data_IF_955126280620
#
_entry.id   IF_955126280620
#
_cell.length_a   1.000
_cell.length_b   1.000
_cell.length_c   1.000
_cell.angle_alpha   90.00
_cell.angle_beta   90.00
_cell.angle_gamma   90.00
#
_symmetry.space_group_name_H-M   'P 1'
#
loop_
_entity.id
_entity.type
_entity.pdbx_description
1 polymer ?
#
# COMPACT_ATOMS: atom_id res chain seq x y z
N UNK A 1 -2.95 19.69 5.29
CA UNK A 1 -1.32 19.73 5.00
C UNK A 1 -1.20 20.25 4.05
N UNK A 2 0.01 20.58 3.48
CA UNK A 2 0.40 20.30 2.16
C UNK A 2 0.86 19.19 1.52
N UNK A 3 0.27 18.76 1.12
CA UNK A 3 0.83 17.37 0.16
C UNK A 3 2.12 17.49 0.24
N UNK A 4 2.62 18.14 -0.76
CA UNK A 4 4.17 18.04 -1.42
C UNK A 4 4.82 18.28 -0.28
N UNK A 5 4.79 19.22 0.97
CA UNK A 5 5.73 18.78 1.72
C UNK A 5 5.90 18.27 2.32
N UNK A 6 4.65 17.40 2.38
CA UNK A 6 4.96 15.82 3.47
C UNK A 6 6.09 15.01 2.45
N UNK A 7 5.48 14.71 1.23
CA UNK A 7 6.42 14.01 0.14
C UNK A 7 7.51 14.42 0.04
N UNK A 8 8.40 15.81 0.40
CA UNK A 8 9.29 16.19 0.06
C UNK A 8 10.53 15.68 1.59
N UNK A 9 9.59 16.00 2.57
CA UNK A 9 10.03 15.31 3.92
C UNK A 9 10.66 14.30 4.19
N UNK A 10 9.09 13.48 3.71
CA UNK A 10 9.82 11.80 3.58
C UNK A 10 10.76 11.43 2.82
N UNK A 11 10.68 11.48 1.58
CA UNK A 11 11.67 10.86 0.85
C UNK A 11 13.38 11.59 1.36
N UNK A 12 13.10 13.23 1.98
CA UNK A 12 14.40 13.61 2.39
C UNK A 12 15.02 12.75 3.29
N UNK A 13 13.57 12.35 4.05
CA UNK A 13 14.34 11.33 5.92
C UNK A 13 14.83 9.98 5.02
N UNK A 14 14.38 9.46 3.99
CA UNK A 14 14.18 7.96 3.61
C UNK A 14 15.71 8.02 2.91
N UNK A 15 15.85 8.70 2.15
CA UNK A 15 16.86 8.36 1.38
C UNK A 15 18.39 9.05 1.61
N UNK A 16 18.06 9.82 3.16
CA UNK A 16 19.05 10.79 3.90
C UNK A 16 19.69 12.06 2.55
N UNK A 17 18.76 12.41 2.10
CA UNK A 17 18.88 13.80 0.57
C UNK A 17 18.02 14.82 1.11
N UNK A 18 19.03 15.76 1.08
CA UNK A 18 18.71 17.66 1.12
C UNK A 18 18.02 17.56 0.16
N UNK A 19 16.63 17.11 -0.03
CA UNK A 19 15.32 17.62 -1.31
C UNK A 19 15.32 18.66 -0.60
N UNK A 20 14.90 19.96 -1.24
CA UNK A 20 14.29 21.28 -1.04
C UNK A 20 13.19 21.76 -1.75
N UNK A 21 12.85 20.87 -2.79
CA UNK A 21 11.57 21.25 -3.63
C UNK A 21 10.91 19.82 -4.04
N UNK A 22 9.76 20.09 -4.26
CA UNK A 22 8.89 18.65 -4.99
C UNK A 22 8.88 18.37 -6.27
N UNK A 23 9.81 19.41 -6.65
CA UNK A 23 9.91 18.92 -8.36
C UNK A 23 11.19 18.25 -8.47
N UNK A 24 12.11 18.43 -6.94
CA UNK A 24 13.52 17.18 -7.23
C UNK A 24 13.23 16.21 -7.49
N UNK A 25 12.16 15.90 -6.23
CA UNK A 25 11.81 14.34 -5.59
C UNK A 25 10.44 13.66 -7.30
N UNK A 26 9.57 14.86 -7.92
CA UNK A 26 9.17 14.59 -9.43
C UNK A 26 9.88 14.42 -10.41
N UNK A 27 11.78 13.74 -9.82
CA UNK A 27 12.58 13.32 -11.40
C UNK A 27 12.38 12.05 -10.98
N UNK A 28 12.38 11.24 -10.15
CA UNK A 28 12.27 10.25 -9.62
C UNK A 28 13.60 9.55 -9.11
N UNK A 29 14.68 9.88 -9.67
CA UNK A 29 15.43 9.29 -9.02
C UNK A 29 15.59 8.99 -7.26
N UNK A 30 15.17 9.80 -6.31
CA UNK A 30 15.00 9.75 -4.77
C UNK A 30 14.09 8.44 -4.34
N UNK A 31 12.84 8.55 -5.77
CA UNK A 31 12.44 7.13 -5.30
C UNK A 31 13.11 6.16 -5.97
N UNK A 32 13.38 6.29 -6.86
CA UNK A 32 14.67 4.61 -7.39
C UNK A 32 15.45 4.71 -5.94
N UNK A 33 15.89 5.72 -5.52
CA UNK A 33 16.99 4.87 -4.49
C UNK A 33 16.51 4.80 -3.33
N UNK A 34 15.02 5.35 -3.32
CA UNK A 34 14.39 4.57 -1.77
C UNK A 34 13.82 2.91 -2.19
N UNK A 35 13.52 2.69 -3.59
CA UNK A 35 12.72 1.48 -3.94
C UNK A 35 14.29 0.42 -3.90
N UNK A 36 15.37 0.76 -4.70
CA UNK A 36 16.48 0.39 -4.40
C UNK A 36 16.76 -0.49 -3.00
N UNK A 37 16.73 0.21 -1.48
CA UNK A 37 16.81 0.22 -0.71
C UNK A 37 15.95 -1.45 -0.02
N UNK A 38 14.79 -1.07 0.00
CA UNK A 38 13.97 -1.59 -0.35
C UNK A 38 13.57 -3.28 -0.74
N UNK A 39 14.04 -3.16 -1.77
CA UNK A 39 13.80 -4.50 -2.88
C UNK A 39 15.25 -5.06 -3.12
N UNK A 40 16.23 -4.90 -1.57
CA UNK A 40 17.54 -5.38 -1.27
C UNK A 40 17.87 -5.42 -2.85
N UNK A 41 18.24 -4.64 -3.97
CA UNK A 41 19.03 -4.11 -5.01
C UNK A 41 19.75 -3.30 -5.06
N UNK A 42 20.23 -2.85 -4.06
CA UNK A 42 21.58 -1.58 -4.05
C UNK A 42 22.34 -1.71 -5.51
N UNK A 43 22.61 -2.36 -6.08
CA UNK A 43 23.61 -2.52 -7.58
C UNK A 43 22.80 -1.22 -8.50
N UNK A 44 21.54 -1.63 -8.43
CA UNK A 44 20.47 -0.87 -9.40
C UNK A 44 20.75 0.83 -9.17
N UNK A 45 21.20 1.70 -7.95
CA UNK A 45 21.71 2.74 -7.71
C UNK A 45 22.94 3.06 -8.59
N UNK A 46 23.62 2.46 -9.37
CA UNK A 46 24.26 2.93 -10.10
C UNK A 46 23.83 3.40 -11.57
N UNK A 47 22.50 2.93 -11.51
CA UNK A 47 21.45 3.11 -13.41
C UNK A 47 20.50 4.66 -13.15
N UNK A 48 20.61 4.86 -12.03
CA UNK A 48 19.71 5.84 -11.50
C UNK A 48 20.42 7.28 -12.23
N UNK A 49 19.51 8.02 -12.59
CA UNK A 49 19.98 9.19 -13.66
C UNK A 49 19.11 10.49 -12.82
N UNK A 50 19.98 11.38 -12.88
CA UNK A 50 19.39 12.89 -12.28
C UNK A 50 18.24 13.48 -12.54
N UNK A 51 17.85 12.69 -13.28
CA UNK A 51 16.25 13.34 -14.24
C UNK A 51 16.27 15.03 -14.16
N UNK A 52 17.33 15.69 -15.16
CA UNK A 52 17.14 16.71 -15.30
C UNK A 52 16.48 17.00 -16.68
N UNK A 53 17.05 15.97 -17.65
CA UNK A 53 15.92 15.70 -19.14
C UNK A 53 14.86 14.86 -19.43
N UNK A 54 14.03 14.77 -20.13
CA UNK A 54 12.88 14.44 -20.75
C UNK A 54 13.39 12.72 -20.23
N UNK A 55 13.86 12.56 -21.03
CA UNK A 55 14.56 10.96 -21.56
C UNK A 55 15.22 10.49 -20.02
N UNK A 56 15.81 11.36 -19.04
CA UNK A 56 16.71 10.53 -18.18
C UNK A 56 15.52 10.70 -16.50
N UNK A 57 14.15 11.06 -16.82
CA UNK A 57 13.37 10.46 -15.87
C UNK A 57 12.03 9.64 -16.28
N UNK A 58 12.14 9.48 -17.81
CA UNK A 58 11.67 8.00 -18.15
C UNK A 58 12.43 7.19 -17.80
N UNK A 59 13.73 7.27 -18.12
CA UNK A 59 14.38 5.65 -17.61
C UNK A 59 14.62 6.00 -15.86
N UNK A 60 14.50 6.89 -15.42
CA UNK A 60 14.23 6.67 -13.86
C UNK A 60 12.87 6.20 -13.48
N UNK A 61 11.76 6.22 -14.33
CA UNK A 61 10.93 5.52 -14.11
C UNK A 61 10.11 4.10 -14.35
N UNK A 62 11.01 3.99 -15.51
CA UNK A 62 11.09 2.12 -15.84
C UNK A 62 11.85 1.60 -14.98
N UNK A 63 12.91 2.34 -14.63
CA UNK A 63 13.85 1.66 -13.69
C UNK A 63 12.81 1.29 -12.27
N UNK A 64 11.96 2.19 -11.54
CA UNK A 64 11.31 2.67 -10.49
C UNK A 64 9.98 1.35 -11.07
N UNK A 65 9.59 1.33 -11.93
CA UNK A 65 8.26 0.21 -12.20
C UNK A 65 9.01 -1.14 -12.11
N UNK A 66 10.27 -1.76 -13.23
CA UNK A 66 10.91 -2.90 -12.57
C UNK A 66 10.89 -2.64 -11.32
N UNK A 67 11.39 -1.77 -10.36
CA UNK A 67 11.48 -2.62 -8.82
C UNK A 67 10.18 -2.84 -7.94
N UNK A 68 9.31 -1.89 -8.42
CA UNK A 68 7.96 -2.41 -8.26
C UNK A 68 7.29 -3.47 -8.08
N UNK A 69 7.50 -4.31 -9.74
CA UNK A 69 7.32 -5.27 -10.08
C UNK A 69 8.04 -6.29 -9.51
N UNK A 70 9.27 -6.29 -9.25
CA UNK A 70 10.20 -7.19 -8.39
C UNK A 70 9.62 -7.39 -6.89
N UNK A 71 9.26 -6.40 -6.70
CA UNK A 71 8.37 -6.38 -5.02
C UNK A 71 6.85 -7.06 -5.24
N UNK A 72 6.75 -7.76 -5.93
CA UNK A 72 5.31 -7.90 -6.09
C UNK A 72 4.24 -7.14 -6.39
N UNK A 73 4.32 -6.48 -6.93
CA UNK A 73 3.00 -5.21 -7.09
C UNK A 73 2.83 -4.41 -8.59
N UNK A 74 2.06 -4.21 -8.82
CA UNK A 74 1.29 -3.77 -10.43
C UNK A 74 1.78 -2.35 -10.23
N UNK A 75 2.55 -2.06 -11.60
CA UNK A 75 3.11 -0.44 -11.97
C UNK A 75 1.40 0.12 -13.00
N UNK A 76 1.07 0.62 -12.08
CA UNK A 76 -0.73 1.15 -12.58
C UNK A 76 -0.24 2.42 -13.11
N UNK A 77 0.68 3.28 -13.23
CA UNK A 77 0.96 4.96 -12.95
C UNK A 77 1.29 4.94 -14.86
N UNK A 78 1.01 5.77 -15.48
CA UNK A 78 1.04 6.71 -16.80
C UNK A 78 3.06 7.36 -16.75
N UNK A 79 4.23 6.49 -17.10
CA UNK A 79 5.29 6.40 -17.49
C UNK A 79 5.58 7.76 -17.95
N UNK A 80 4.56 8.07 -19.34
CA UNK A 80 4.87 9.83 -19.67
C UNK A 80 4.16 10.91 -18.90
N UNK A 81 3.25 10.82 -18.57
CA UNK A 81 2.85 11.53 -17.51
C UNK A 81 4.03 11.95 -16.34
N UNK A 82 3.96 10.76 -15.78
CA UNK A 82 5.58 11.10 -14.34
C UNK A 82 6.34 11.94 -15.06
N UNK A 83 7.13 11.49 -16.31
CA UNK A 83 8.62 12.10 -16.67
C UNK A 83 8.22 13.13 -17.39
N UNK A 84 6.34 13.70 -17.43
CA UNK A 84 6.12 15.08 -18.12
C UNK A 84 6.40 16.28 -16.80
N UNK A 85 6.45 15.55 -15.56
CA UNK A 85 6.06 16.09 -14.23
C UNK A 85 4.98 16.67 -13.76
N UNK A 86 3.70 15.24 -14.49
CA UNK A 86 2.51 15.69 -14.13
C UNK A 86 1.98 15.51 -12.53
N UNK A 87 1.91 16.44 -11.60
CA UNK A 87 1.69 16.75 -10.33
C UNK A 87 0.39 15.57 -9.92
N UNK A 88 -0.85 15.23 -10.87
CA UNK A 88 -1.39 14.31 -9.99
C UNK A 88 -0.91 13.28 -10.05
N UNK A 89 -0.68 12.43 -11.03
CA UNK A 89 0.05 11.22 -11.78
C UNK A 89 1.13 10.98 -10.48
N UNK A 90 1.91 11.94 -10.18
CA UNK A 90 2.97 11.67 -9.14
C UNK A 90 2.24 11.79 -7.71
N UNK A 91 1.53 12.36 -7.53
CA UNK A 91 1.16 12.33 -5.95
C UNK A 91 0.48 11.00 -5.82
N UNK A 92 -0.29 10.62 -6.71
CA UNK A 92 -0.98 9.13 -6.34
C UNK A 92 0.29 8.22 -6.17
N UNK A 93 1.08 8.52 -7.38
CA UNK A 93 2.54 7.29 -7.26
C UNK A 93 3.35 7.63 -6.01
N UNK A 94 3.39 8.73 -5.28
CA UNK A 94 4.53 9.04 -4.39
C UNK A 94 3.70 8.57 -3.10
N UNK A 95 2.34 8.83 -2.74
CA UNK A 95 1.51 8.23 -1.63
C UNK A 95 1.66 6.91 -1.78
N UNK A 96 1.15 6.20 -2.87
CA UNK A 96 1.70 4.66 -2.91
C UNK A 96 3.07 3.88 -2.14
N UNK A 97 3.79 4.52 -2.97
CA UNK A 97 5.29 4.35 -2.40
C UNK A 97 5.21 4.68 -0.83
N UNK A 98 5.13 5.94 -0.15
CA UNK A 98 4.67 5.87 0.99
C UNK A 98 3.67 5.21 1.98
N UNK A 99 3.10 4.26 1.62
CA UNK A 99 2.18 3.34 1.98
C UNK A 99 2.89 2.10 2.30
N UNK A 100 4.04 2.04 1.41
CA UNK A 100 4.73 0.36 1.64
C UNK A 100 5.27 0.08 2.95
N UNK A 101 5.85 0.40 3.63
CA UNK A 101 6.33 0.82 4.79
C UNK A 101 5.06 0.56 6.04
N UNK A 102 3.95 1.36 5.95
CA UNK A 102 3.00 0.68 6.98
C UNK A 102 2.34 0.09 6.96
N UNK A 103 2.47 -1.10 6.08
CA UNK A 103 1.97 -2.60 6.41
C UNK A 103 3.40 -3.34 7.12
N UNK A 104 4.46 -2.63 7.97
CA UNK A 104 5.69 -3.11 8.54
C UNK A 104 5.53 -2.23 10.28
N UNK A 105 4.43 -2.04 10.20
CA UNK A 105 4.05 -1.75 11.88
C UNK A 105 4.27 -2.95 12.62
N UNK A 106 5.30 -3.33 12.95
CA UNK A 106 5.00 -4.65 14.48
C UNK A 106 4.19 -4.20 15.09
N UNK A 107 3.01 -4.73 15.32
CA UNK A 107 1.84 -4.89 16.48
C UNK A 107 2.61 -5.47 17.83
N UNK A 108 3.02 -4.05 18.02
CA UNK A 108 3.72 -4.24 19.86
C UNK A 108 2.55 -4.98 20.66
N UNK A 109 2.48 -6.22 20.86
CA UNK A 109 1.93 -7.07 21.65
C UNK A 109 2.41 -6.22 22.79
N UNK A 110 1.48 -5.20 23.48
CA UNK A 110 1.09 -5.07 25.35
C UNK A 110 1.41 -6.22 26.12
N UNK A 111 2.79 -6.60 26.07
CA UNK A 111 2.70 -7.76 27.11
C UNK A 111 3.01 -6.97 28.71
N UNK A 112 2.10 -6.87 28.86
CA UNK A 112 1.63 -5.87 30.36
C UNK A 112 1.80 -7.33 31.51
N UNK A 113 2.74 -7.70 31.50
CA UNK A 113 3.60 -8.51 32.89
C UNK A 113 3.65 -7.73 34.03
N UNK A 114 1.95 -6.41 34.69
CA UNK A 114 2.24 -6.31 36.14
C UNK A 114 1.12 -6.70 36.84
N UNK A 115 2.02 -7.79 38.10
CA UNK A 115 1.51 -7.97 39.46
C UNK A 115 1.02 -6.44 40.11
N UNK A 116 -0.25 -6.69 40.43
CA UNK A 116 -0.42 -5.96 41.42
C UNK A 116 0.52 -4.55 42.22
N UNK A 117 -0.30 -3.23 42.24
CA UNK A 117 -0.38 -2.26 43.18
C UNK A 117 -1.33 -1.41 43.76
N UNK A 118 -2.32 -1.50 44.71
CA UNK A 118 -2.92 -0.92 45.10
C UNK A 118 -3.44 0.84 45.46
N UNK A 119 -4.16 1.27 44.40
CA UNK A 119 -4.92 2.50 45.45
C UNK A 119 -5.65 3.82 44.40
N UNK A 120 -7.13 3.24 44.51
CA UNK A 120 -7.80 4.54 44.05
C UNK A 120 -7.54 5.56 43.37
N UNK A 121 -8.79 5.77 42.59
CA UNK A 121 -9.77 6.85 42.15
C UNK A 121 -10.84 6.93 41.92
N UNK A 122 -11.85 7.37 42.08
CA UNK A 122 -13.44 7.55 42.33
C UNK A 122 -13.68 7.27 40.44
N UNK A 123 -15.14 7.24 40.60
CA UNK A 123 -16.43 6.95 39.33
C UNK A 123 -16.08 8.54 38.83
N UNK A 124 -16.38 8.74 37.85
CA UNK A 124 -17.42 9.67 37.22
C UNK A 124 -17.45 9.21 35.72
N UNK A 125 -18.08 8.33 34.73
CA UNK A 125 -19.80 8.80 34.03
C UNK A 125 -19.16 9.53 32.54
N UNK A 126 -19.13 9.31 31.87
CA UNK A 126 -20.20 9.11 30.94
C UNK A 126 -21.33 10.61 31.08
N UNK A 127 -20.56 11.25 30.05
CA UNK A 127 -21.00 12.35 29.29
C UNK A 127 -20.73 13.86 28.47
N UNK A 128 -20.65 13.37 27.15
CA UNK A 128 -20.61 14.69 26.20
C UNK A 128 -19.95 14.60 25.12
N UNK A 129 -20.46 13.99 24.11
CA UNK A 129 -20.55 13.12 22.90
C UNK A 129 -21.12 14.45 21.92
N UNK A 130 -21.41 15.62 21.75
CA UNK A 130 -22.11 16.57 21.69
C UNK A 130 -21.88 17.54 20.91
N UNK A 131 -20.21 17.98 20.84
CA UNK A 131 -20.13 19.68 21.27
C UNK A 131 -19.40 19.66 19.24
N UNK A 132 -18.56 18.68 18.71
CA UNK A 132 -18.38 19.06 17.16
C UNK A 132 -18.91 19.08 15.81
N UNK A 133 -20.01 19.09 15.89
CA UNK A 133 -20.98 19.10 14.84
C UNK A 133 -21.67 20.23 14.50
N UNK A 134 -21.38 21.53 15.30
CA UNK A 134 -21.79 23.02 14.70
C UNK A 134 -20.93 23.43 14.89
N UNK A 135 -19.84 23.83 14.18
CA UNK A 135 -19.01 24.86 13.74
C UNK A 135 -18.58 25.16 12.44
N UNK A 136 -19.55 24.14 10.65
CA UNK A 136 -19.26 24.47 9.87
C UNK A 136 -20.11 24.76 8.88
N UNK A 137 -21.30 25.43 9.18
CA UNK A 137 -22.79 25.64 8.45
C UNK A 137 -22.87 27.24 8.17
N UNK A 138 -21.53 28.50 8.54
CA UNK A 138 -21.99 29.66 8.97
C UNK A 138 -20.47 30.38 7.85
N UNK A 139 -20.36 30.00 6.44
CA UNK A 139 -19.55 30.77 6.17
C UNK A 139 -19.68 31.05 4.22
N UNK A 140 -21.10 30.85 3.97
CA UNK A 140 -21.88 30.87 2.69
C UNK A 140 -22.86 31.77 2.78
N UNK A 141 -23.76 32.11 3.39
CA UNK A 141 -24.80 33.09 3.57
C UNK A 141 -24.29 34.92 3.27
N UNK A 142 -23.80 35.22 3.79
CA UNK A 142 -23.63 36.70 3.44
C UNK A 142 -23.54 37.53 2.24
N UNK A 143 -22.82 36.84 1.28
CA UNK A 143 -23.23 37.65 -0.48
C UNK A 143 -24.34 38.01 -1.41
N UNK A 144 -25.42 37.12 -0.40
CA UNK A 144 -26.48 37.21 -1.64
C UNK A 144 -27.94 38.27 -1.54
N UNK A 145 -27.88 39.38 -0.61
CA UNK A 145 -28.38 40.31 -0.72
C UNK A 145 -27.90 41.83 -0.53
N UNK A 146 -27.49 41.85 -2.14
CA UNK A 146 -27.15 43.39 -2.20
C UNK A 146 -27.09 43.99 -3.47
N UNK A 147 -27.92 43.47 -4.16
CA UNK A 147 -28.45 43.29 -5.69
C UNK A 147 -29.87 43.39 -6.46
N UNK A 148 -30.59 44.10 -5.66
CA UNK A 148 -32.03 43.85 -6.47
C UNK A 148 -32.63 45.19 -6.11
N UNK A 149 -32.09 46.10 -6.58
CA UNK A 149 -33.51 47.33 -7.57
C UNK A 149 -33.42 47.53 -8.91
N UNK A 150 -34.05 47.06 -9.84
CA UNK A 150 -34.34 47.71 -11.05
C UNK A 150 -33.45 46.20 -12.29
N UNK A 151 -34.21 45.63 -12.38
CA UNK A 151 -34.45 45.65 -13.72
C UNK A 151 -36.41 44.81 -14.23
N UNK A 152 -37.17 45.72 -14.64
CA UNK A 152 -38.51 45.26 -14.91
C UNK A 152 -38.04 44.42 -16.15
N UNK A 153 -39.00 43.86 -16.79
CA UNK A 153 -39.06 42.94 -18.09
C UNK A 153 -38.49 41.97 -18.15
N UNK A 154 -38.93 40.50 -17.98
CA UNK A 154 -38.97 39.35 -19.25
C UNK A 154 -39.47 37.83 -18.51
N UNK A 155 -40.64 37.60 -18.43
CA UNK A 155 -41.55 36.31 -18.24
C UNK A 155 -40.87 35.74 -18.90
N UNK A 156 -40.74 34.46 -18.73
CA UNK A 156 -41.00 33.03 -19.45
C UNK A 156 -38.95 32.45 -20.07
N UNK A 157 -38.66 31.76 -18.61
CA UNK A 157 -38.06 30.66 -18.88
C UNK A 157 -37.80 29.85 -17.75
N UNK A 158 -38.46 29.46 -16.99
CA UNK A 158 -38.08 28.78 -15.74
C UNK A 158 -38.60 27.16 -15.50
N UNK A 159 -38.76 26.73 -16.32
CA UNK A 159 -38.76 25.00 -16.31
C UNK A 159 -37.87 24.52 -17.05
N UNK A 160 -37.20 24.01 -16.54
CA UNK A 160 -35.96 22.49 -17.16
C UNK A 160 -34.68 22.36 -16.31
N UNK A 161 -34.44 23.24 -14.99
CA UNK A 161 -33.78 22.46 -14.34
C UNK A 161 -34.29 21.61 -12.68
N UNK A 162 -34.62 20.73 -13.28
CA UNK A 162 -35.37 19.60 -12.20
C UNK A 162 -35.31 18.28 -13.03
N UNK A 163 -34.05 17.61 -13.09
CA UNK A 163 -34.14 15.84 -13.13
C UNK A 163 -33.01 15.00 -13.03
N UNK A 164 -31.79 16.04 -12.24
CA UNK A 164 -31.11 15.60 -11.96
C UNK A 164 -31.22 14.34 -10.52
N UNK A 165 -31.62 13.28 -10.97
CA UNK A 165 -31.55 11.88 -9.48
C UNK A 165 -30.49 12.58 -8.22
N UNK A 166 -30.18 13.01 -7.63
CA UNK A 166 -29.01 13.04 -6.27
C UNK A 166 -29.96 12.08 -5.39
N UNK A 167 -30.86 11.07 -5.20
CA UNK A 167 -31.26 10.60 -4.56
C UNK A 167 -30.52 8.69 -5.24
N UNK A 168 -30.81 9.08 -6.46
CA UNK A 168 -30.58 7.73 -6.91
C UNK A 168 -29.02 7.44 -7.07
N UNK A 169 -28.19 8.73 -6.96
CA UNK A 169 -26.92 8.43 -7.10
C UNK A 169 -26.22 8.28 -5.64
N UNK A 170 -26.97 9.14 -4.51
CA UNK A 170 -26.36 8.54 -3.10
C UNK A 170 -26.69 7.23 -3.03
N UNK A 171 -27.77 6.42 -3.12
CA UNK A 171 -28.16 5.04 -2.95
C UNK A 171 -27.39 4.09 -4.09
N UNK A 172 -26.74 4.49 -5.09
CA UNK A 172 -25.78 3.73 -5.61
C UNK A 172 -24.64 3.55 -5.07
N UNK A 173 -23.65 4.90 -4.31
CA UNK A 173 -22.69 4.93 -3.47
C UNK A 173 -22.78 4.28 -2.12
N UNK A 174 -24.11 4.40 -1.79
CA UNK A 174 -24.05 3.15 -0.60
C UNK A 174 -24.10 2.12 -0.69
N UNK A 175 -24.40 1.87 -1.94
CA UNK A 175 -24.41 0.19 -2.41
C UNK A 175 -23.27 -0.27 -2.65
N UNK A 176 -22.43 0.33 -3.46
CA UNK A 176 -20.89 0.48 -3.57
C UNK A 176 -20.25 0.15 -2.55
N UNK A 177 -20.56 1.14 -1.24
CA UNK A 177 -19.50 1.52 0.00
C UNK A 177 -19.96 -0.25 0.89
N UNK A 178 -21.42 -0.74 0.53
CA UNK A 178 -21.62 -1.34 1.66
C UNK A 178 -20.66 -2.89 1.22
N UNK A 179 -20.94 -3.12 -0.32
CA UNK A 179 -20.22 -4.12 -1.04
C UNK A 179 -18.82 -4.19 -0.64
N UNK A 180 -17.79 -3.10 -1.12
CA UNK A 180 -16.45 -2.58 -0.45
C UNK A 180 -16.65 -3.17 0.89
N UNK A 181 -17.68 -2.62 1.94
CA UNK A 181 -16.94 -3.57 3.01
C UNK A 181 -17.67 -4.95 3.56
N UNK A 182 -18.46 -5.16 2.58
CA UNK A 182 -18.55 -6.86 2.68
C UNK A 182 -17.19 -7.58 2.27
N UNK A 183 -16.52 -6.89 0.94
CA UNK A 183 -15.22 -7.61 0.26
C UNK A 183 -14.57 -7.36 1.56
N UNK A 184 -13.97 -6.28 2.00
CA UNK A 184 -13.12 -6.60 3.13
C UNK A 184 -13.37 -7.26 4.53
N UNK A 185 -14.72 -7.47 4.64
CA UNK A 185 -14.71 -8.61 5.83
C UNK A 185 -14.62 -10.17 5.11
N UNK A 186 -14.69 -10.20 3.84
CA UNK A 186 -14.29 -11.56 3.32
C UNK A 186 -12.81 -11.92 3.70
N UNK A 187 -12.41 -10.60 3.11
CA UNK A 187 -10.77 -10.89 3.06
C UNK A 187 -10.21 -11.44 4.18
N UNK A 188 -10.26 -10.42 5.43
CA UNK A 188 -10.36 -10.76 6.79
C UNK A 188 -10.49 -11.98 6.89
N UNK A 189 -11.70 -12.79 7.21
CA UNK A 189 -11.90 -14.30 7.08
C UNK A 189 -10.82 -15.09 6.15
N UNK A 190 -10.48 -14.84 4.88
CA UNK A 190 -9.69 -15.15 3.75
C UNK A 190 -8.03 -15.08 4.54
N UNK A 191 -7.86 -14.48 5.34
CA UNK A 191 -6.38 -13.66 6.22
C UNK A 191 -6.62 -15.07 7.27
N UNK A 192 -7.51 -14.91 7.88
CA UNK A 192 -7.85 -15.55 9.03
C UNK A 192 -7.44 -17.23 9.19
N UNK A 193 -8.04 -17.60 8.03
CA UNK A 193 -7.73 -18.98 7.48
C UNK A 193 -6.57 -19.63 6.73
N UNK A 194 -5.80 -18.25 6.42
CA UNK A 194 -4.48 -18.76 5.69
C UNK A 194 -3.73 -18.69 7.03
N UNK A 195 -3.63 -17.85 8.02
CA UNK A 195 -2.87 -17.66 9.34
C UNK A 195 -2.90 -19.17 9.73
N UNK A 196 -3.94 -19.86 9.90
CA UNK A 196 -4.50 -21.22 10.56
C UNK A 196 -3.83 -21.90 9.97
N UNK A 197 -3.52 -22.06 8.31
CA UNK A 197 -3.32 -23.04 7.50
C UNK A 197 -1.49 -23.19 7.52
N UNK A 198 -1.21 -21.73 7.79
CA UNK A 198 0.29 -21.32 8.05
C UNK A 198 1.11 -21.54 9.00
N UNK A 199 0.40 -21.51 10.33
CA UNK A 199 0.85 -22.13 11.66
C UNK A 199 0.62 -23.74 11.62
N UNK A 200 -0.06 -24.19 11.39
CA UNK A 200 -0.24 -25.35 10.96
C UNK A 200 0.92 -26.38 10.06
N UNK A 201 1.55 -25.42 9.19
CA UNK A 201 2.54 -25.92 8.32
C UNK A 201 3.43 -25.86 9.10
N UNK A 202 3.84 -24.27 9.66
CA UNK A 202 5.22 -24.59 9.90
C UNK A 202 5.59 -25.64 11.33
N UNK A 203 4.18 -25.85 11.90
CA UNK A 203 4.45 -26.39 13.29
C UNK A 203 4.82 -28.03 12.69
N UNK A 204 4.56 -28.65 11.22
CA UNK A 204 5.01 -29.42 10.99
C UNK A 204 6.37 -29.93 10.44
N UNK A 205 6.92 -28.72 9.97
CA UNK A 205 8.14 -28.42 9.21
C UNK A 205 9.48 -28.25 10.86
N UNK A 206 9.01 -27.54 11.87
CA UNK A 206 9.75 -27.43 12.72
C UNK A 206 9.65 -28.86 13.49
N UNK A 207 8.81 -29.74 13.73
CA UNK A 207 8.44 -31.65 13.53
C UNK A 207 9.59 -31.96 13.14
N UNK A 208 9.48 -32.19 11.79
CA UNK A 208 10.49 -32.21 11.09
C UNK A 208 12.01 -32.14 11.07
N UNK A 209 12.64 -30.71 11.35
CA UNK A 209 13.71 -29.98 11.85
C UNK A 209 14.20 -30.75 12.57
N UNK A 210 13.49 -30.96 13.91
CA UNK A 210 13.55 -32.03 15.13
C UNK A 210 13.96 -33.14 15.15
N UNK A 211 12.95 -33.62 13.93
CA UNK A 211 13.50 -35.38 14.10
C UNK A 211 14.46 -35.19 13.26
N UNK A 212 15.10 -34.08 12.18
CA UNK A 212 16.53 -34.55 11.26
C UNK A 212 17.41 -34.26 12.38
N UNK A 213 17.44 -33.20 13.01
CA UNK A 213 18.41 -33.60 14.30
C UNK A 213 19.00 -34.46 15.06
N UNK A 214 18.67 -35.34 14.98
CA UNK A 214 18.88 -36.40 15.25
C UNK A 214 19.02 -37.56 14.78
N UNK A 215 19.43 -37.81 13.10
CA UNK A 215 20.46 -37.84 12.32
C UNK A 215 21.59 -37.24 12.02
N UNK A 216 22.70 -38.03 11.76
CA UNK A 216 24.04 -37.29 11.62
C UNK A 216 23.99 -36.85 10.30
N UNK A 217 24.66 -35.80 9.38
CA UNK A 217 24.61 -34.95 7.92
C UNK A 217 24.77 -36.19 7.21
N UNK A 218 25.45 -37.20 7.33
CA UNK A 218 26.21 -38.59 6.54
C UNK A 218 24.49 -39.51 6.06
N UNK A 219 23.82 -39.45 6.82
CA UNK A 219 22.92 -40.34 7.65
C UNK A 219 21.37 -39.65 6.32
N UNK A 220 21.09 -38.68 6.58
CA UNK A 220 20.11 -38.22 5.54
C UNK A 220 20.68 -37.32 4.48
N UNK A 221 22.07 -37.12 4.11
CA UNK A 221 22.58 -37.06 2.95
C UNK A 221 22.43 -38.04 1.49
N UNK A 222 22.48 -39.02 1.62
CA UNK A 222 22.24 -39.94 0.94
C UNK A 222 20.52 -40.20 0.38
N UNK A 223 19.92 -39.81 1.53
CA UNK A 223 18.26 -39.79 1.49
C UNK A 223 17.84 -38.61 0.49
N UNK A 224 18.75 -37.50 1.15
CA UNK A 224 18.19 -36.34 0.06
C UNK A 224 18.59 -36.61 -1.61
N UNK A 225 20.31 -36.98 -1.61
CA UNK A 225 20.77 -37.24 -3.20
C UNK A 225 19.67 -38.31 -3.96
N UNK A 226 19.25 -38.98 -2.99
CA UNK A 226 17.98 -40.22 -4.01
C UNK A 226 16.44 -39.41 -4.16
N UNK A 227 16.01 -38.35 -3.49
CA UNK A 227 15.39 -37.57 -3.50
C UNK A 227 15.15 -36.56 -4.52
N UNK A 228 16.44 -36.19 -5.15
CA UNK A 228 17.26 -35.12 -6.16
C UNK A 228 17.01 -36.09 -7.11
N UNK A 229 17.14 -37.34 -7.50
CA UNK A 229 17.51 -38.14 -8.38
C UNK A 229 15.82 -38.35 -9.56
N UNK A 230 16.30 -38.24 -10.68
CA UNK A 230 14.99 -38.21 -11.48
C UNK A 230 14.19 -39.54 -11.59
N UNK A 231 13.02 -39.68 -11.65
CA UNK A 231 11.74 -40.69 -11.66
C UNK A 231 12.90 -41.82 -12.48
N UNK A 232 13.29 -41.00 -13.87
CA UNK A 232 14.18 -42.08 -14.64
C UNK A 232 15.51 -42.71 -13.74
N UNK A 233 16.00 -42.42 -12.90
CA UNK A 233 17.01 -42.87 -12.95
C UNK A 233 17.01 -44.11 -11.85
N UNK A 234 15.33 -44.75 -11.52
CA UNK A 234 15.25 -45.70 -10.87
C UNK A 234 14.06 -46.83 -11.95
N UNK A 235 14.10 -46.13 -13.23
CA UNK A 235 13.74 -47.73 -13.78
C UNK A 235 14.80 -48.72 -13.99
N UNK A 236 14.75 -49.43 -13.93
CA UNK A 236 15.38 -50.99 -14.38
C UNK A 236 15.83 -51.20 -15.74
N UNK A 237 17.21 -50.90 -16.20
CA UNK A 237 17.79 -50.81 -17.14
C UNK A 237 17.30 -52.16 -17.92
N UNK A 238 16.65 -51.87 -18.99
CA UNK A 238 16.21 -53.24 -19.21
C UNK A 238 17.03 -53.76 -20.13
N UNK A 239 17.29 -54.73 -20.09
CA UNK A 239 18.82 -55.93 -20.08
C UNK A 239 18.44 -55.99 -21.82
N UNK A 240 18.25 -55.75 -22.50
CA UNK A 240 17.98 -55.67 -23.22
C UNK A 240 19.61 -55.54 -24.86
N UNK A 241 20.38 -56.40 -24.81
CA UNK A 241 21.45 -56.56 -25.99
C UNK A 241 22.73 -56.92 -25.28
N UNK A 242 22.93 -58.14 -24.98
CA UNK A 242 24.05 -58.67 -25.32
C UNK A 242 23.47 -59.96 -25.69
N UNK A 243 23.75 -59.94 -27.08
CA UNK A 243 23.74 -60.56 -28.21
C UNK A 243 24.93 -60.98 -29.16
#
# INVERSE_FOLDING_TARGET
MNTEKEIVNWFSYKTGSQIQTFREVQRGAEICIYLCDISDNPDLKNQIQPGSSYEERQSNYELAKSLIENLGLEFTYDIDKLSRLDKSEFIRFAQEIMSLEEDDVPIQYDDQNEDQNDDQIEDQQLEDDSQLRLHNQNRNQTRSYRQQQQYDDDEEEDEMINDFDFDGLFAELDEDLNQKLQNIHQFQEELDYYEVERDFYLSKLMQIEKACKKYSEDDYDAVIRVLQLSSSDFAPVDAEDSS
#
